data_IF_182979531400
#
_entry.id   IF_182979531400
#
_cell.length_a   1.000
_cell.length_b   1.000
_cell.length_c   1.000
_cell.angle_alpha   90.00
_cell.angle_beta   90.00
_cell.angle_gamma   90.00
#
_symmetry.space_group_name_H-M   'P 1'
#
loop_
_entity.id
_entity.type
_entity.pdbx_description
1 polymer ?
#
# COMPACT_ATOMS: atom_id res chain seq x y z
N UNK A 1 -41.59 -10.38 36.83
CA UNK A 1 -40.35 -10.35 35.85
C UNK A 1 -39.24 -11.31 36.38
N UNK A 2 -38.94 -12.05 35.43
CA UNK A 2 -38.19 -13.55 35.39
C UNK A 2 -36.94 -12.66 34.67
N UNK A 3 -35.21 -12.86 35.03
CA UNK A 3 -34.55 -11.56 34.95
C UNK A 3 -33.79 -13.44 34.21
N UNK A 4 -34.02 -13.45 32.74
CA UNK A 4 -33.32 -14.31 32.08
C UNK A 4 -31.45 -13.72 32.00
N UNK A 5 -30.83 -14.33 32.89
CA UNK A 5 -29.48 -14.06 32.41
C UNK A 5 -28.88 -15.45 31.39
N UNK A 6 -29.14 -14.65 30.01
CA UNK A 6 -28.83 -15.37 28.83
C UNK A 6 -27.30 -15.59 28.75
N UNK A 7 -26.92 -16.67 29.59
CA UNK A 7 -25.39 -16.81 29.51
C UNK A 7 -25.05 -16.68 27.83
N UNK A 8 -23.80 -16.05 27.88
CA UNK A 8 -23.44 -16.13 26.75
C UNK A 8 -22.83 -17.39 26.23
N UNK A 9 -22.79 -18.55 25.03
CA UNK A 9 -22.42 -19.28 24.93
C UNK A 9 -21.22 -19.72 25.15
N UNK A 10 -20.49 -20.58 25.66
CA UNK A 10 -19.28 -20.61 25.84
C UNK A 10 -18.77 -21.03 23.99
N UNK A 11 -18.54 -20.50 23.06
CA UNK A 11 -17.52 -20.53 22.21
C UNK A 11 -16.45 -20.54 21.99
N UNK A 12 -15.67 -21.83 21.52
CA UNK A 12 -14.68 -22.20 21.44
C UNK A 12 -14.51 -21.34 20.27
N UNK A 13 -12.92 -20.57 20.09
CA UNK A 13 -12.68 -20.01 18.99
C UNK A 13 -12.18 -21.01 18.02
N UNK A 14 -13.15 -20.62 16.67
CA UNK A 14 -13.31 -21.35 15.79
C UNK A 14 -11.31 -21.87 15.32
N UNK A 15 -11.24 -22.99 14.81
CA UNK A 15 -9.83 -23.13 14.61
C UNK A 15 -9.65 -22.69 12.88
N UNK A 16 -8.85 -21.86 12.56
CA UNK A 16 -8.86 -21.02 11.67
C UNK A 16 -7.45 -21.71 10.31
N UNK A 17 -6.96 -22.99 11.13
CA UNK A 17 -6.12 -23.68 10.33
C UNK A 17 -6.17 -25.03 10.83
N UNK A 18 -6.52 -25.85 10.33
CA UNK A 18 -6.71 -27.54 9.99
C UNK A 18 -5.97 -28.23 8.97
N UNK A 19 -5.09 -29.33 9.55
CA UNK A 19 -3.99 -29.85 8.33
C UNK A 19 -4.75 -31.48 8.46
N UNK A 20 -5.24 -31.59 7.35
CA UNK A 20 -5.99 -32.93 7.09
C UNK A 20 -4.99 -34.16 7.04
N UNK A 21 -5.90 -35.23 7.10
CA UNK A 21 -4.62 -36.34 7.03
C UNK A 21 -4.14 -36.22 5.84
N UNK A 22 -4.67 -35.85 4.49
CA UNK A 22 -3.92 -36.60 3.16
C UNK A 22 -2.71 -35.14 3.16
N UNK A 23 -2.83 -34.22 3.93
CA UNK A 23 -1.57 -33.70 4.20
C UNK A 23 -2.20 -31.86 3.39
N UNK A 24 -4.04 -31.66 3.09
CA UNK A 24 -3.90 -30.64 3.28
C UNK A 24 -4.67 -29.76 4.06
N UNK A 25 -4.17 -28.34 3.91
CA UNK A 25 -4.37 -27.34 4.75
C UNK A 25 -5.42 -26.47 4.19
N UNK A 26 -6.35 -26.25 5.47
CA UNK A 26 -7.43 -26.04 5.21
C UNK A 26 -7.60 -24.81 6.29
N UNK A 27 -7.77 -23.28 5.67
CA UNK A 27 -7.47 -22.16 6.91
C UNK A 27 -9.16 -21.44 6.17
N UNK A 28 -9.54 -20.68 7.58
CA UNK A 28 -10.62 -19.61 7.14
C UNK A 28 -10.26 -18.37 7.72
N UNK A 29 -10.52 -17.47 6.84
CA UNK A 29 -10.04 -16.07 7.46
C UNK A 29 -10.14 -15.32 8.53
N UNK A 30 -9.95 -15.13 9.69
CA UNK A 30 -11.03 -14.73 10.58
C UNK A 30 -11.73 -13.33 10.15
N UNK A 31 -11.33 -12.52 10.31
CA UNK A 31 -11.83 -10.98 9.64
C UNK A 31 -12.87 -11.11 8.40
N UNK A 32 -12.67 -11.92 7.08
CA UNK A 32 -13.16 -12.03 6.08
C UNK A 32 -14.29 -13.01 5.41
N UNK A 33 -14.29 -14.48 6.50
CA UNK A 33 -14.71 -15.82 6.22
C UNK A 33 -13.77 -16.14 4.95
N UNK A 34 -13.26 -15.72 4.41
CA UNK A 34 -12.38 -16.43 3.07
C UNK A 34 -12.02 -17.78 3.52
N UNK A 35 -12.53 -18.76 3.11
CA UNK A 35 -12.14 -20.48 2.89
C UNK A 35 -11.44 -20.32 2.01
N UNK A 36 -9.78 -21.31 1.97
CA UNK A 36 -8.52 -21.35 1.65
C UNK A 36 -7.91 -22.80 1.64
N UNK A 37 -7.63 -23.13 0.61
CA UNK A 37 -7.00 -24.63 0.66
C UNK A 37 -5.87 -24.69 0.08
N UNK A 38 -5.14 -25.60 0.63
CA UNK A 38 -3.58 -25.64 -0.04
C UNK A 38 -3.69 -27.25 0.31
N UNK A 39 -3.28 -27.87 -1.51
CA UNK A 39 -3.61 -29.22 -1.61
C UNK A 39 -2.36 -29.75 -1.94
N UNK A 40 -1.69 -30.86 -0.93
CA UNK A 40 -0.43 -31.43 -1.71
C UNK A 40 0.04 -31.71 -2.77
N UNK A 41 0.71 -31.57 -3.58
CA UNK A 41 1.51 -31.73 -5.20
C UNK A 41 0.81 -30.71 -6.05
N UNK A 42 0.17 -29.91 -5.25
CA UNK A 42 -0.23 -28.35 -6.37
C UNK A 42 1.18 -27.60 -5.89
N UNK A 43 2.09 -27.53 -5.08
CA UNK A 43 2.86 -26.86 -4.28
C UNK A 43 4.55 -26.90 -4.96
N UNK A 44 4.33 -28.35 -5.85
CA UNK A 44 5.76 -28.47 -6.58
C UNK A 44 5.65 -27.86 -7.95
N UNK A 45 5.04 -26.93 -8.28
CA UNK A 45 5.13 -26.38 -9.20
C UNK A 45 5.78 -24.44 -8.55
N UNK A 46 6.88 -24.19 -9.20
CA UNK A 46 7.36 -23.11 -9.11
C UNK A 46 6.40 -21.84 -9.16
N UNK A 47 6.81 -20.90 -8.25
CA UNK A 47 6.23 -20.36 -8.22
C UNK A 47 5.08 -18.88 -9.60
N UNK A 48 4.98 -19.86 -10.76
CA UNK A 48 4.93 -19.40 -11.75
C UNK A 48 5.65 -18.45 -12.23
N UNK A 49 6.63 -17.52 -11.37
CA UNK A 49 7.09 -16.32 -12.14
C UNK A 49 7.91 -16.45 -13.08
N UNK A 50 7.36 -15.58 -14.21
CA UNK A 50 7.48 -15.35 -15.49
C UNK A 50 8.64 -14.44 -15.68
N UNK A 51 10.08 -14.95 -15.33
CA UNK A 51 11.12 -13.84 -15.66
C UNK A 51 11.56 -13.12 -16.91
N UNK A 52 11.04 -11.79 -17.34
CA UNK A 52 11.35 -11.73 -18.74
C UNK A 52 12.98 -11.91 -19.11
N UNK A 53 12.97 -12.26 -20.40
CA UNK A 53 14.73 -12.14 -20.95
C UNK A 53 15.25 -10.97 -20.70
N UNK A 54 16.15 -10.75 -20.03
CA UNK A 54 16.63 -9.65 -19.54
C UNK A 54 17.41 -8.88 -20.66
N UNK A 55 17.06 -7.25 -20.82
CA UNK A 55 17.32 -6.62 -21.91
C UNK A 55 18.25 -5.52 -21.69
N UNK A 56 19.59 -5.11 -21.97
CA UNK A 56 20.14 -4.14 -21.94
C UNK A 56 19.14 -3.12 -21.68
N UNK A 57 19.90 -2.26 -20.66
CA UNK A 57 19.12 -1.14 -20.42
C UNK A 57 19.73 0.30 -21.41
N UNK A 58 18.94 0.88 -22.00
CA UNK A 58 19.32 1.83 -22.67
C UNK A 58 20.30 3.10 -21.80
N UNK A 59 21.13 3.34 -21.28
CA UNK A 59 21.79 4.48 -20.77
C UNK A 59 21.25 5.62 -21.28
N UNK A 60 20.85 6.02 -22.35
CA UNK A 60 20.37 7.10 -23.13
C UNK A 60 18.91 7.36 -22.53
N UNK A 61 18.57 6.52 -22.19
CA UNK A 61 16.84 6.83 -21.39
C UNK A 61 17.01 6.92 -19.78
N UNK A 62 18.14 6.83 -19.44
CA UNK A 62 18.19 7.32 -18.03
C UNK A 62 16.95 8.47 -17.42
N UNK A 63 16.80 8.04 -16.07
CA UNK A 63 15.61 9.14 -15.83
C UNK A 63 14.58 9.44 -16.53
N UNK A 64 14.82 8.80 -18.26
CA UNK A 64 13.43 8.78 -18.74
C UNK A 64 12.64 7.86 -19.39
N UNK A 65 12.53 7.04 -18.70
CA UNK A 65 12.11 5.34 -19.18
C UNK A 65 10.92 5.18 -18.75
N UNK A 66 9.99 5.83 -18.19
CA UNK A 66 8.53 6.15 -17.73
C UNK A 66 8.42 7.51 -17.05
N UNK A 67 7.16 8.17 -17.10
CA UNK A 67 6.36 9.37 -17.25
C UNK A 67 6.51 9.53 -15.32
N UNK A 68 6.68 8.41 -14.88
CA UNK A 68 7.19 8.77 -13.03
C UNK A 68 8.69 9.28 -12.82
N UNK A 69 9.56 8.92 -13.86
CA UNK A 69 11.03 9.05 -13.97
C UNK A 69 11.47 10.67 -13.57
N UNK A 70 12.70 11.31 -12.96
CA UNK A 70 12.87 12.30 -12.53
C UNK A 70 12.79 13.47 -13.60
N UNK A 71 13.39 12.95 -14.64
CA UNK A 71 13.18 14.00 -16.21
C UNK A 71 12.01 13.80 -16.76
N UNK A 72 10.76 13.29 -15.99
CA UNK A 72 9.55 13.59 -16.98
C UNK A 72 8.41 13.86 -15.82
N UNK A 73 9.00 14.83 -15.12
CA UNK A 73 8.28 15.47 -13.39
C UNK A 73 6.87 15.93 -14.51
N UNK A 74 6.92 16.87 -15.71
CA UNK A 74 6.03 16.98 -16.11
C UNK A 74 5.05 16.72 -16.99
N UNK A 75 4.93 15.18 -17.09
CA UNK A 75 3.82 14.21 -17.50
C UNK A 75 2.98 13.82 -16.65
N UNK A 76 3.21 14.03 -15.60
CA UNK A 76 2.44 13.94 -13.90
C UNK A 76 1.58 14.95 -13.82
N UNK A 77 0.37 15.14 -13.34
CA UNK A 77 0.00 16.11 -12.37
C UNK A 77 0.52 17.09 -11.66
N UNK A 78 0.56 18.49 -11.44
CA UNK A 78 1.50 19.31 -10.12
C UNK A 78 1.41 18.68 -9.19
N UNK A 79 2.51 18.80 -8.82
CA UNK A 79 2.97 17.64 -7.21
C UNK A 79 2.30 18.64 -5.90
N UNK A 80 2.23 17.26 -5.41
CA UNK A 80 1.31 18.68 -3.76
C UNK A 80 2.27 18.32 -3.16
N UNK A 81 3.12 17.52 -2.90
CA UNK A 81 4.51 17.69 -2.31
C UNK A 81 5.57 16.71 -3.21
N UNK A 82 6.91 16.75 -2.57
CA UNK A 82 7.91 15.92 -2.70
C UNK A 82 8.78 16.26 -0.94
N UNK A 83 9.48 15.07 -1.23
CA UNK A 83 10.55 14.66 -0.14
C UNK A 83 11.86 14.81 -0.92
N UNK A 84 13.12 15.76 -0.56
CA UNK A 84 13.94 15.54 -1.22
C UNK A 84 15.20 15.26 -0.16
N UNK A 85 16.23 15.14 -0.70
CA UNK A 85 17.54 14.94 0.00
C UNK A 85 18.87 15.61 -0.51
N UNK A 86 19.51 16.16 1.05
CA UNK A 86 20.89 16.96 0.52
C UNK A 86 21.66 16.45 1.57
N UNK A 87 22.82 16.31 1.14
CA UNK A 87 23.45 15.06 1.82
C UNK A 87 22.71 14.06 2.74
N UNK A 88 22.74 14.01 4.01
CA UNK A 88 21.90 13.06 5.41
C UNK A 88 20.74 13.74 5.77
N UNK A 89 20.52 15.01 5.28
CA UNK A 89 19.19 15.86 5.46
C UNK A 89 18.36 15.37 4.73
N UNK A 90 17.13 15.38 5.07
CA UNK A 90 15.84 15.41 4.27
C UNK A 90 14.77 16.51 4.90
N UNK A 91 14.13 16.91 3.77
CA UNK A 91 13.41 18.13 3.49
C UNK A 91 11.77 17.70 2.81
N UNK A 92 10.87 18.26 3.08
CA UNK A 92 9.42 18.22 2.66
C UNK A 92 9.40 18.99 1.99
N UNK A 93 9.28 19.56 0.85
CA UNK A 93 8.98 20.78 -0.23
C UNK A 93 7.52 20.40 -0.69
N UNK A 94 6.95 21.74 -0.26
CA UNK A 94 5.33 21.95 -0.57
C UNK A 94 5.21 22.45 -2.05
N UNK A 95 3.91 22.28 -2.56
CA UNK A 95 3.44 22.82 -3.77
C UNK A 95 4.29 23.91 -4.72
N UNK A 96 5.06 23.24 -5.13
CA UNK A 96 6.33 23.67 -6.17
C UNK A 96 5.95 24.45 -6.97
N UNK A 97 6.65 25.23 -7.39
CA UNK A 97 6.08 25.89 -8.89
C UNK A 97 6.84 25.56 -10.14
N UNK A 98 6.55 25.16 -11.10
CA UNK A 98 6.68 24.02 -12.18
C UNK A 98 8.15 24.51 -12.44
N UNK A 99 8.05 26.01 -12.64
CA UNK A 99 10.24 26.24 -13.23
C UNK A 99 11.17 26.13 -12.09
N UNK A 100 10.78 25.50 -10.93
CA UNK A 100 11.61 25.00 -10.06
C UNK A 100 11.58 23.51 -9.84
N UNK A 101 10.55 22.58 -10.29
CA UNK A 101 10.02 20.67 -10.56
C UNK A 101 11.77 20.24 -10.84
N UNK A 102 12.77 21.19 -11.39
CA UNK A 102 14.13 20.68 -11.62
C UNK A 102 15.26 20.62 -11.24
N UNK A 103 14.91 22.13 -10.04
CA UNK A 103 15.97 22.31 -9.33
C UNK A 103 16.35 21.32 -7.93
N UNK A 104 15.73 20.40 -7.57
CA UNK A 104 15.57 19.54 -7.13
C UNK A 104 15.58 18.22 -7.58
N UNK A 105 16.18 16.90 -6.81
CA UNK A 105 16.00 15.13 -7.46
C UNK A 105 14.53 15.32 -6.44
N UNK A 106 13.57 14.65 -6.68
CA UNK A 106 12.76 14.06 -5.42
C UNK A 106 13.03 12.71 -5.32
N UNK A 107 13.14 12.66 -4.05
CA UNK A 107 13.13 11.26 -3.40
C UNK A 107 11.77 10.29 -3.70
N UNK A 108 10.85 11.18 -3.03
CA UNK A 108 9.28 10.46 -3.24
C UNK A 108 8.61 12.02 -3.70
N UNK A 109 7.78 11.81 -4.27
CA UNK A 109 6.41 12.99 -4.64
C UNK A 109 5.34 12.58 -4.35
N UNK A 110 4.48 13.36 -4.44
CA UNK A 110 3.06 12.82 -4.09
C UNK A 110 2.58 13.70 -5.35
N UNK A 111 1.56 13.39 -6.35
CA UNK A 111 0.98 13.98 -7.40
C UNK A 111 -0.37 13.36 -7.50
N UNK A 112 -1.42 14.22 -7.46
CA UNK A 112 -2.91 13.87 -7.98
C UNK A 112 -2.65 12.47 -9.19
N UNK A 113 -3.90 11.97 -8.58
CA UNK A 113 -3.75 10.76 -10.21
C UNK A 113 -4.67 11.21 -11.46
N UNK A 114 -4.08 10.65 -12.51
CA UNK A 114 -4.39 11.49 -14.03
C UNK A 114 -5.81 10.47 -13.57
N UNK A 115 -6.68 9.40 -13.48
CA UNK A 115 -7.52 8.23 -13.57
C UNK A 115 -8.10 8.19 -12.21
N UNK A 116 -8.74 9.55 -11.37
CA UNK A 116 -9.49 9.12 -10.62
C UNK A 116 -10.63 8.25 -9.75
N UNK A 117 -10.98 7.76 -8.62
CA UNK A 117 -11.53 6.57 -8.81
C UNK A 117 -13.05 7.53 -8.50
N UNK A 118 -12.56 8.09 -7.52
CA UNK A 118 -13.52 9.38 -7.20
C UNK A 118 -13.35 10.47 -7.07
N UNK A 119 -13.59 11.06 -8.59
CA UNK A 119 -13.05 12.41 -9.13
C UNK A 119 -13.82 13.63 -8.20
N UNK A 120 -12.71 14.70 -8.34
CA UNK A 120 -13.20 15.88 -8.06
C UNK A 120 -14.37 16.47 -8.66
N UNK A 121 -15.32 16.22 -9.89
CA UNK A 121 -16.34 16.45 -9.91
C UNK A 121 -17.52 15.47 -9.11
N UNK A 122 -17.24 14.55 -8.40
CA UNK A 122 -18.20 13.44 -7.75
C UNK A 122 -18.61 14.52 -6.83
N UNK A 123 -17.23 14.59 -5.69
CA UNK A 123 -17.53 15.27 -4.51
C UNK A 123 -17.88 16.62 -4.96
N UNK A 124 -17.81 16.94 -6.04
CA UNK A 124 -18.73 18.94 -6.06
C UNK A 124 -20.00 18.26 -6.43
N UNK A 125 -20.43 17.27 -7.23
CA UNK A 125 -21.81 17.35 -7.43
C UNK A 125 -22.42 16.70 -6.53
N UNK A 126 -22.11 15.68 -5.25
CA UNK A 126 -22.94 14.89 -4.55
C UNK A 126 -22.57 15.48 -3.05
N UNK A 127 -21.85 16.84 -2.72
CA UNK A 127 -21.53 17.14 -1.38
C UNK A 127 -21.26 18.89 -1.24
N UNK A 128 -21.25 18.97 -2.56
CA UNK A 128 -20.79 20.77 -2.65
C UNK A 128 -19.73 20.97 -2.46
N UNK A 129 -18.92 19.76 -2.79
CA UNK A 129 -17.38 19.78 -2.42
C UNK A 129 -17.09 20.99 -2.73
N UNK A 130 -16.38 22.01 -2.54
CA UNK A 130 -15.45 23.05 -3.16
C UNK A 130 -14.02 23.13 -3.13
N UNK A 131 -12.99 23.62 -3.93
CA UNK A 131 -10.96 23.65 -3.36
C UNK A 131 -11.20 24.18 -2.14
N UNK A 132 -10.36 23.49 -1.10
CA UNK A 132 -10.21 24.49 0.01
C UNK A 132 -9.00 25.36 -0.17
N UNK A 133 -9.22 26.74 0.35
CA UNK A 133 -8.40 27.60 0.53
C UNK A 133 -6.76 27.51 -0.30
N UNK A 134 -6.32 26.64 0.78
CA UNK A 134 -5.17 26.00 0.36
C UNK A 134 -4.72 25.49 -0.95
N UNK A 135 -5.38 24.67 -1.34
CA UNK A 135 -5.44 24.15 -2.88
C UNK A 135 -5.84 25.03 -3.85
N UNK A 136 -6.96 25.64 -3.64
CA UNK A 136 -7.01 26.63 -4.79
C UNK A 136 -5.75 28.05 -4.55
N UNK A 137 -5.63 28.67 -3.77
CA UNK A 137 -4.18 29.41 -3.77
C UNK A 137 -3.14 28.52 -4.63
N UNK A 138 -2.61 27.07 -4.38
CA UNK A 138 -1.89 26.48 -5.21
C UNK A 138 -2.27 26.21 -6.79
N UNK A 139 -3.55 25.94 -7.02
CA UNK A 139 -3.98 26.33 -8.23
C UNK A 139 -3.99 27.72 -9.08
N UNK A 140 -3.81 28.50 -8.15
CA UNK A 140 -4.05 29.97 -8.79
C UNK A 140 -2.27 30.60 -9.16
N UNK A 141 -1.34 30.25 -8.22
CA UNK A 141 -0.43 30.32 -8.30
C UNK A 141 0.25 29.21 -9.35
N UNK A 142 0.05 28.26 -9.49
CA UNK A 142 0.56 27.32 -10.28
C UNK A 142 0.53 27.53 -11.77
N UNK A 143 -0.77 28.02 -12.25
CA UNK A 143 -1.19 28.65 -13.37
C UNK A 143 -1.00 29.79 -13.52
N UNK A 144 -0.60 30.72 -12.67
CA UNK A 144 0.29 32.08 -12.88
C UNK A 144 1.31 32.36 -13.64
N UNK A 145 2.56 31.10 -14.03
CA UNK A 145 3.63 31.34 -14.57
C UNK A 145 2.64 30.29 -15.55
N UNK A 146 3.83 31.15 -16.82
CA UNK A 146 3.59 30.14 -18.51
C UNK A 146 4.36 28.68 -18.64
N UNK A 147 4.97 28.43 -17.56
CA UNK A 147 5.75 26.76 -17.40
C UNK A 147 4.26 26.14 -16.88
N UNK A 148 3.71 26.59 -15.78
CA UNK A 148 2.96 25.80 -14.80
C UNK A 148 1.57 25.64 -15.53
N UNK A 149 0.76 26.54 -16.04
CA UNK A 149 -0.31 26.63 -17.66
C UNK A 149 0.57 25.56 -18.39
N UNK A 150 0.95 25.70 -19.15
CA UNK A 150 1.63 24.62 -20.34
C UNK A 150 1.83 23.22 -19.95
N UNK A 151 2.44 23.33 -18.57
CA UNK A 151 2.36 21.70 -17.89
C UNK A 151 0.51 21.57 -17.37
N UNK A 152 -0.25 22.34 -16.85
CA UNK A 152 -1.54 21.79 -16.61
C UNK A 152 -1.94 21.23 -18.63
N UNK A 153 -1.94 22.17 -19.16
CA UNK A 153 -3.10 22.10 -20.59
C UNK A 153 -2.21 21.02 -21.00
N UNK A 154 -0.52 20.45 -21.30
CA UNK A 154 -0.07 19.18 -21.70
C UNK A 154 -0.73 18.16 -20.91
N UNK A 155 -0.95 18.06 -19.63
CA UNK A 155 -1.75 16.79 -18.83
C UNK A 155 -2.84 16.38 -19.27
N UNK A 156 -3.73 18.25 -19.60
CA UNK A 156 -5.25 17.49 -19.48
C UNK A 156 -5.75 17.11 -20.59
N UNK A 157 -4.92 17.69 -21.87
CA UNK A 157 -4.83 17.07 -22.94
C UNK A 157 -4.23 15.35 -23.36
N UNK A 158 -2.57 15.20 -22.56
CA UNK A 158 -2.90 13.76 -22.39
C UNK A 158 -3.69 12.79 -22.00
N UNK A 159 -4.62 13.54 -21.01
CA UNK A 159 -5.60 12.90 -19.85
C UNK A 159 -6.98 12.81 -20.88
N UNK A 160 -7.44 13.78 -21.56
CA UNK A 160 -8.43 13.79 -22.78
C UNK A 160 -8.17 12.58 -23.93
N UNK A 161 -7.10 12.63 -24.30
CA UNK A 161 -6.98 11.77 -25.14
C UNK A 161 -7.08 10.24 -24.86
N UNK A 162 -6.39 10.44 -23.67
CA UNK A 162 -6.02 8.62 -22.84
C UNK A 162 -7.90 8.50 -22.44
N UNK A 163 -8.76 9.34 -22.46
CA UNK A 163 -10.19 8.66 -22.23
C UNK A 163 -11.01 9.02 -23.67
N UNK A 164 -9.93 8.83 -24.62
CA UNK A 164 -11.04 8.67 -26.10
C UNK A 164 -11.19 9.69 -27.26
N UNK A 165 -11.27 10.74 -26.67
CA UNK A 165 -11.32 11.74 -27.59
C UNK A 165 -10.11 12.21 -28.53
N UNK A 166 -10.73 12.20 -29.51
CA UNK A 166 -10.18 12.74 -30.88
C UNK A 166 -8.85 13.61 -30.65
N UNK A 167 -7.87 13.70 -31.42
CA UNK A 167 -6.83 14.93 -31.87
C UNK A 167 -7.22 15.90 -31.93
N UNK A 168 -8.29 16.02 -33.21
CA UNK A 168 -9.34 17.28 -33.35
C UNK A 168 -10.33 17.43 -32.57
N UNK A 169 -10.86 16.40 -31.84
CA UNK A 169 -11.49 17.14 -30.54
C UNK A 169 -11.23 18.05 -29.73
N UNK A 170 -9.75 17.31 -29.42
CA UNK A 170 -8.60 17.99 -28.24
C UNK A 170 -8.44 19.31 -28.57
N UNK A 171 -7.81 19.55 -30.21
CA UNK A 171 -7.21 20.74 -30.44
C UNK A 171 -8.66 21.97 -30.68
N UNK A 172 -9.87 21.37 -30.86
CA UNK A 172 -11.29 22.35 -31.08
C UNK A 172 -11.52 22.92 -29.45
N UNK A 173 -11.56 22.21 -28.03
CA UNK A 173 -11.85 23.07 -27.01
C UNK A 173 -10.74 24.31 -26.83
N UNK A 174 -11.47 24.90 -26.08
CA UNK A 174 -10.91 25.94 -25.79
C UNK A 174 -10.07 26.19 -24.94
N UNK A 175 -9.11 26.69 -24.09
CA UNK A 175 -8.35 26.96 -22.94
C UNK A 175 -9.24 26.29 -21.74
N UNK A 176 -10.24 27.28 -21.08
CA UNK A 176 -10.91 27.14 -20.33
C UNK A 176 -11.77 25.74 -20.27
N UNK A 177 -12.16 24.95 -21.24
CA UNK A 177 -12.95 23.53 -20.97
C UNK A 177 -11.35 22.44 -21.25
N UNK A 178 -10.10 22.61 -21.14
CA UNK A 178 -9.21 21.86 -21.16
C UNK A 178 -8.72 22.29 -19.77
N UNK A 179 -8.89 23.47 -19.06
CA UNK A 179 -8.26 23.17 -17.85
C UNK A 179 -10.08 23.00 -16.48
N UNK A 180 -10.99 22.89 -17.12
CA UNK A 180 -11.68 22.36 -16.53
C UNK A 180 -12.00 20.56 -16.01
N UNK A 181 -11.20 20.07 -17.24
CA UNK A 181 -10.73 18.99 -17.42
C UNK A 181 -9.73 18.67 -16.23
N UNK A 182 -8.93 19.54 -16.21
CA UNK A 182 -8.14 19.46 -15.27
C UNK A 182 -8.38 19.89 -13.60
N UNK A 183 -9.58 20.22 -13.34
CA UNK A 183 -10.13 20.49 -12.18
C UNK A 183 -9.88 19.40 -10.96
N UNK A 184 -9.39 18.11 -11.68
CA UNK A 184 -9.23 17.21 -10.29
C UNK A 184 -7.30 17.31 -9.80
N UNK A 185 -6.94 18.06 -10.46
CA UNK A 185 -5.45 18.48 -10.14
C UNK A 185 -4.99 18.79 -9.08
N UNK A 186 -6.17 19.88 -8.44
CA UNK A 186 -5.71 20.64 -7.42
C UNK A 186 -6.50 20.07 -6.22
N UNK A 187 -7.79 19.73 -6.74
CA UNK A 187 -8.54 19.13 -5.42
C UNK A 187 -8.98 17.64 -5.68
N UNK A 188 -8.49 16.84 -6.30
CA UNK A 188 -8.69 15.25 -6.44
C UNK A 188 -8.28 14.60 -5.28
N UNK A 189 -8.99 13.59 -4.81
CA UNK A 189 -9.27 12.91 -3.46
C UNK A 189 -8.42 11.44 -4.01
N UNK A 190 -7.68 11.59 -4.88
CA UNK A 190 -6.52 9.96 -5.49
C UNK A 190 -5.42 10.76 -5.82
N UNK A 191 -4.46 10.45 -4.82
CA UNK A 191 -2.77 10.63 -4.93
C UNK A 191 -2.13 9.66 -5.68
N UNK A 192 -0.88 9.90 -5.69
CA UNK A 192 0.11 8.54 -6.26
C UNK A 192 1.11 9.48 -5.43
N UNK A 193 1.95 8.35 -4.83
CA UNK A 193 3.48 8.76 -4.39
C UNK A 193 4.39 7.88 -4.99
N UNK A 194 5.36 8.33 -5.46
CA UNK A 194 6.06 7.73 -6.39
C UNK A 194 7.64 8.04 -5.68
N UNK A 195 8.03 7.07 -5.80
CA UNK A 195 10.14 6.61 -5.95
C UNK A 195 10.46 7.70 -6.42
N UNK A 196 11.78 7.87 -6.55
CA UNK A 196 12.60 8.28 -7.70
C UNK A 196 13.29 7.14 -8.69
N UNK A 197 13.65 6.65 -8.08
CA UNK A 197 14.36 4.88 -9.01
C UNK A 197 13.28 4.34 -9.63
N UNK A 198 13.49 3.87 -10.91
CA UNK A 198 12.83 3.02 -11.65
C UNK A 198 13.37 1.87 -11.76
N UNK A 199 14.36 1.54 -11.73
CA UNK A 199 15.97 1.18 -11.56
C UNK A 199 16.77 0.81 -10.54
N UNK A 200 17.23 -0.40 -9.54
CA UNK A 200 17.99 -0.15 -9.01
C UNK A 200 19.19 1.00 -9.86
N UNK A 201 20.15 1.76 -8.33
CA UNK A 201 21.37 2.08 -9.10
C UNK A 201 22.60 1.37 -9.40
N UNK A 202 23.14 1.82 -10.59
CA UNK A 202 24.07 0.22 -11.25
C UNK A 202 23.17 -0.52 -11.80
N UNK A 203 21.90 -0.82 -12.52
CA UNK A 203 21.44 -1.68 -13.01
C UNK A 203 22.09 -1.92 -14.16
N UNK A 204 21.90 -2.71 -15.09
CA UNK A 204 22.38 -2.77 -16.41
C UNK A 204 21.66 -3.72 -17.41
N UNK A 205 20.63 -4.15 -16.66
CA UNK A 205 18.98 -4.64 -17.51
C UNK A 205 18.09 -4.30 -16.96
N UNK A 206 17.02 -4.71 -17.48
CA UNK A 206 15.28 -4.12 -17.71
C UNK A 206 15.02 -5.14 -16.53
N UNK A 207 15.38 -6.08 -15.98
CA UNK A 207 14.99 -6.91 -15.10
C UNK A 207 15.20 -6.32 -13.42
N UNK A 208 16.37 -5.03 -13.24
CA UNK A 208 16.90 -4.65 -11.79
C UNK A 208 16.14 -3.98 -11.46
N UNK A 209 14.59 -3.72 -11.46
CA UNK A 209 13.50 -2.76 -10.69
C UNK A 209 14.24 -2.15 -9.46
N UNK A 210 13.47 -0.69 -9.24
CA UNK A 210 13.59 -0.72 -8.05
C UNK A 210 11.95 -0.50 -7.17
N UNK A 211 12.27 -2.08 -6.46
CA UNK A 211 10.90 -1.96 -5.98
C UNK A 211 11.33 -1.85 -4.38
N UNK A 212 9.86 -1.65 -3.37
CA UNK A 212 10.28 -1.51 -2.05
C UNK A 212 11.39 -1.86 -1.08
N UNK A 213 11.39 -3.51 -1.80
CA UNK A 213 12.47 -4.03 -0.89
C UNK A 213 13.86 -3.89 -1.36
N UNK A 214 14.12 -2.86 -2.20
CA UNK A 214 15.29 -2.17 -3.07
C UNK A 214 15.45 -1.63 -2.40
N UNK A 215 14.76 -0.19 -1.94
CA UNK A 215 14.97 1.00 -0.94
C UNK A 215 15.96 0.65 0.40
N UNK A 216 16.90 1.61 0.68
CA UNK A 216 17.22 0.99 2.10
C UNK A 216 16.71 1.42 3.04
N UNK A 217 16.47 0.71 4.62
CA UNK A 217 15.75 0.91 5.29
C UNK A 217 15.26 2.71 6.05
N UNK A 218 16.63 3.36 5.47
CA UNK A 218 16.07 4.78 6.10
C UNK A 218 15.37 5.33 4.84
N UNK A 219 15.45 5.31 3.53
CA UNK A 219 14.48 5.64 2.08
C UNK A 219 13.33 4.83 2.28
N UNK A 220 13.50 3.78 3.30
CA UNK A 220 11.54 3.15 3.05
C UNK A 220 11.16 3.84 4.39
N UNK A 221 11.74 4.29 5.91
CA UNK A 221 10.89 5.49 6.69
C UNK A 221 10.94 6.63 5.84
N UNK A 222 11.10 7.28 5.21
CA UNK A 222 11.00 8.49 4.53
C UNK A 222 9.79 8.34 3.31
N UNK A 223 9.91 6.92 3.10
CA UNK A 223 8.74 6.98 1.86
C UNK A 223 7.33 6.78 2.52
N UNK A 224 7.65 5.63 4.01
CA UNK A 224 6.29 5.44 4.96
C UNK A 224 5.99 6.58 5.34
N UNK A 225 6.20 7.04 5.98
CA UNK A 225 6.48 8.49 6.71
C UNK A 225 5.89 9.45 5.71
N UNK A 226 6.22 9.78 4.23
CA UNK A 226 5.60 10.64 3.66
C UNK A 226 4.21 10.23 3.42
N UNK A 227 4.39 9.01 2.87
CA UNK A 227 2.72 7.97 2.63
C UNK A 227 1.84 8.31 3.80
N UNK A 228 2.28 8.51 5.09
CA UNK A 228 1.15 8.66 6.56
C UNK A 228 0.38 10.28 6.47
N UNK A 229 1.79 11.45 5.97
CA UNK A 229 2.08 12.31 5.93
C UNK A 229 0.52 13.02 4.68
N UNK A 230 0.95 12.19 3.91
CA UNK A 230 0.09 12.25 2.71
C UNK A 230 -1.66 11.93 2.92
N UNK A 231 -1.75 10.97 3.78
CA UNK A 231 -3.00 10.30 4.19
C UNK A 231 -3.81 11.30 4.93
N UNK A 232 -2.63 11.86 6.38
CA UNK A 232 -3.76 13.05 6.93
C UNK A 232 -3.76 14.21 6.29
N UNK A 233 -3.12 14.46 5.25
CA UNK A 233 -3.26 15.36 4.42
C UNK A 233 -4.52 15.81 3.65
N UNK A 234 -5.05 14.33 2.88
CA UNK A 234 -6.31 14.04 1.83
C UNK A 234 -7.37 14.14 3.13
N UNK A 235 -7.30 13.46 4.56
CA UNK A 235 -8.14 13.92 5.64
C UNK A 235 -8.44 15.69 5.73
N UNK A 236 -7.62 15.66 5.68
CA UNK A 236 -7.67 17.80 6.52
C UNK A 236 -8.15 18.54 4.75
N UNK A 237 -8.10 17.90 3.44
CA UNK A 237 -8.19 18.68 2.11
C UNK A 237 -9.81 18.07 2.34
N UNK A 238 -10.49 17.01 2.52
CA UNK A 238 -11.47 16.69 2.15
C UNK A 238 -12.63 15.74 3.48
N UNK A 239 -13.26 16.87 3.96
CA UNK A 239 -14.00 16.69 5.01
C UNK A 239 -14.68 15.45 4.86
N UNK A 240 -14.81 15.10 3.71
CA UNK A 240 -16.27 14.31 3.07
C UNK A 240 -15.54 12.48 3.25
N UNK A 241 -14.68 12.66 3.70
CA UNK A 241 -13.90 11.51 3.13
C UNK A 241 -13.82 10.64 4.21
N UNK A 242 -14.62 9.38 4.43
CA UNK A 242 -14.77 8.88 5.49
C UNK A 242 -13.58 7.87 5.89
N UNK A 243 -12.63 7.31 5.09
CA UNK A 243 -11.85 6.54 4.80
C UNK A 243 -10.74 6.60 3.60
N UNK A 244 -9.54 7.35 3.51
CA UNK A 244 -8.08 7.07 2.72
C UNK A 244 -7.71 5.72 2.24
N UNK A 245 -7.72 5.06 1.63
CA UNK A 245 -7.37 3.48 1.31
C UNK A 245 -5.79 3.26 0.78
N UNK A 246 -4.96 3.11 1.04
CA UNK A 246 -3.80 3.04 1.16
C UNK A 246 -2.87 1.55 0.48
N UNK A 247 -2.83 1.89 -0.90
CA UNK A 247 -2.43 0.45 -1.58
C UNK A 247 -0.73 1.02 -2.05
N UNK A 248 -0.56 -0.40 -2.81
CA UNK A 248 0.59 -0.67 -4.21
C UNK A 248 0.44 -1.67 -4.69
N UNK A 249 0.18 -1.60 -5.71
CA UNK A 249 0.38 -2.67 -7.04
C UNK A 249 1.42 -2.50 -7.53
N UNK A 250 2.52 -3.96 -7.51
CA UNK A 250 3.61 -4.45 -7.97
C UNK A 250 3.49 -5.47 -9.02
N UNK A 251 4.20 -4.94 -10.16
CA UNK A 251 4.19 -5.94 -11.08
C UNK A 251 2.51 -6.19 -12.24
N UNK A 252 2.56 -6.36 -13.40
CA UNK A 252 1.19 -6.49 -14.33
C UNK A 252 0.19 -7.25 -13.22
N UNK A 253 0.31 -8.40 -12.73
CA UNK A 253 -0.43 -9.27 -12.30
C UNK A 253 -1.20 -9.43 -11.07
N UNK A 254 -0.47 -8.21 -10.20
CA UNK A 254 -1.38 -7.29 -9.38
C UNK A 254 -2.19 -6.07 -9.77
N UNK A 255 -2.20 -5.93 -10.78
CA UNK A 255 -2.76 -4.53 -11.50
C UNK A 255 -1.94 -3.60 -11.69
N UNK A 256 -0.63 -3.53 -11.80
CA UNK A 256 0.12 -2.35 -11.86
C UNK A 256 0.20 -1.84 -13.12
N UNK A 257 0.29 -0.45 -13.75
CA UNK A 257 -0.02 -0.05 -14.85
C UNK A 257 1.66 0.43 -15.39
N UNK A 258 2.41 0.36 -14.26
CA UNK A 258 3.81 0.98 -14.38
C UNK A 258 4.75 0.21 -13.43
N UNK A 259 5.95 -0.04 -13.80
CA UNK A 259 6.50 -1.09 -12.92
C UNK A 259 7.64 -0.26 -12.50
N UNK A 260 7.33 0.84 -12.40
CA UNK A 260 7.87 1.99 -11.24
C UNK A 260 7.26 1.79 -10.37
N UNK A 261 8.23 1.90 -8.36
CA UNK A 261 7.61 2.06 -7.23
C UNK A 261 6.89 3.21 -7.11
N UNK A 262 5.49 2.87 -6.63
CA UNK A 262 4.53 4.25 -6.34
C UNK A 262 3.38 3.22 -5.51
N UNK A 263 2.95 4.12 -4.11
CA UNK A 263 1.89 3.89 -3.62
C UNK A 263 0.39 4.82 -4.05
N UNK A 264 -0.84 4.11 -3.99
CA UNK A 264 -1.87 4.87 -4.09
C UNK A 264 -2.53 5.06 -2.72
N UNK A 265 -2.90 6.68 -3.19
CA UNK A 265 -4.33 6.89 -1.66
C UNK A 265 -5.56 7.22 -2.47
N UNK A 266 -6.48 6.76 -1.99
CA UNK A 266 -7.87 7.35 -2.17
C UNK A 266 -8.80 7.71 -1.07
N UNK A 267 -9.14 9.07 -1.11
CA UNK A 267 -10.70 9.13 -0.48
C UNK A 267 -11.58 8.48 -0.83
N UNK A 268 -11.98 8.01 -0.08
CA UNK A 268 -13.96 7.55 0.08
C UNK A 268 -14.68 8.19 0.95
N UNK A 269 -15.89 7.77 0.59
CA UNK A 269 -17.25 8.42 1.26
C UNK A 269 -17.67 7.05 2.39
N UNK A 270 -17.52 5.94 1.93
CA UNK A 270 -17.47 4.50 2.59
C UNK A 270 -16.55 4.33 3.35
N UNK A 271 -16.64 2.96 4.03
CA UNK A 271 -15.13 2.49 4.69
C UNK A 271 -14.91 1.06 4.30
N UNK A 272 -16.17 0.72 3.22
CA UNK A 272 -16.03 -1.09 3.09
C UNK A 272 -16.56 -1.87 3.76
N UNK A 273 -16.43 -3.09 3.30
CA UNK A 273 -17.54 -4.68 4.00
C UNK A 273 -16.22 -4.95 4.79
N UNK A 274 -15.34 -5.08 4.51
CA UNK A 274 -14.28 -5.61 5.60
C UNK A 274 -14.04 -4.62 6.89
N UNK A 275 -14.14 -3.36 6.90
CA UNK A 275 -14.09 -2.84 8.14
C UNK A 275 -15.52 -2.66 8.67
N UNK A 276 -16.55 -2.83 7.96
CA UNK A 276 -17.72 -2.89 8.52
C UNK A 276 -18.17 -4.39 9.52
N UNK A 277 -17.95 -5.37 8.81
CA UNK A 277 -17.60 -6.61 9.38
C UNK A 277 -16.51 -7.01 10.57
N UNK A 278 -15.32 -6.18 10.25
CA UNK A 278 -14.39 -6.42 11.62
C UNK A 278 -15.13 -5.46 12.57
N UNK A 279 -15.82 -3.79 12.39
CA UNK A 279 -16.29 -3.26 13.57
C UNK A 279 -17.56 -3.95 14.24
N UNK A 280 -18.13 -4.66 13.49
CA UNK A 280 -19.35 -5.58 14.57
C UNK A 280 -19.34 -6.46 15.35
N UNK A 281 -17.83 -7.21 15.10
CA UNK A 281 -16.96 -8.26 15.77
C UNK A 281 -16.22 -7.62 17.06
N UNK A 282 -15.69 -6.50 16.70
CA UNK A 282 -14.47 -5.79 17.47
C UNK A 282 -15.86 -5.05 18.79
N UNK A 283 -17.03 -4.61 18.32
CA UNK A 283 -17.64 -4.53 19.55
C UNK A 283 -17.81 -5.54 20.59
N UNK A 284 -17.92 -6.48 19.98
CA UNK A 284 -18.18 -7.73 21.15
C UNK A 284 -16.71 -8.19 21.30
N UNK A 285 -15.62 -8.29 21.09
CA UNK A 285 -14.67 -8.56 21.75
C UNK A 285 -13.20 -6.91 21.09
N UNK A 286 -12.81 -6.62 21.93
CA UNK A 286 -12.28 -5.77 21.71
C UNK A 286 -10.49 -5.89 21.75
N UNK A 287 -10.37 -7.25 22.38
CA UNK A 287 -9.09 -7.88 22.29
C UNK A 287 -8.80 -8.57 20.66
N UNK A 288 -10.17 -8.50 19.71
CA UNK A 288 -10.27 -9.18 18.41
C UNK A 288 -8.82 -9.08 17.90
N UNK A 289 -8.01 -8.39 17.49
CA UNK A 289 -7.35 -8.42 16.41
C UNK A 289 -5.77 -9.10 16.73
N UNK A 290 -5.64 -8.62 18.36
CA UNK A 290 -4.47 -9.85 19.18
C UNK A 290 -4.98 -10.94 18.92
N UNK A 291 -5.98 -11.53 19.29
CA UNK A 291 -6.42 -12.90 19.34
C UNK A 291 -6.84 -13.40 17.83
N UNK A 292 -7.22 -13.11 17.10
CA UNK A 292 -7.14 -13.51 16.02
C UNK A 292 -6.15 -13.19 14.43
N UNK A 293 -4.91 -12.69 15.00
CA UNK A 293 -3.55 -12.32 14.47
C UNK A 293 -2.72 -12.12 15.28
N UNK A 294 -1.38 -11.76 16.01
CA UNK A 294 -0.58 -12.44 15.81
C UNK A 294 -0.48 -13.10 17.23
N UNK A 295 -1.65 -13.52 18.27
CA UNK A 295 -1.50 -14.77 19.35
C UNK A 295 -1.66 -15.37 19.00
N UNK A 296 -3.09 -16.33 17.64
CA UNK A 296 -2.85 -17.27 16.99
C UNK A 296 -2.11 -17.43 16.06
N UNK A 297 -0.76 -16.42 15.37
CA UNK A 297 0.22 -17.08 14.43
C UNK A 297 1.23 -17.50 15.61
N UNK A 298 1.53 -16.94 16.76
CA UNK A 298 2.30 -17.18 17.76
C UNK A 298 2.29 -18.85 18.07
N UNK A 299 1.17 -19.15 18.73
CA UNK A 299 0.68 -20.68 19.11
C UNK A 299 0.93 -21.42 18.02
N UNK A 300 0.43 -20.89 16.66
CA UNK A 300 1.00 -21.67 15.45
C UNK A 300 1.90 -21.65 14.69
N UNK A 301 3.46 -21.24 15.29
CA UNK A 301 4.63 -20.81 14.78
C UNK A 301 4.55 -20.24 13.38
N UNK A 302 3.98 -19.26 13.31
CA UNK A 302 3.47 -18.55 11.83
C UNK A 302 4.03 -17.14 12.05
N UNK A 303 4.90 -16.96 13.27
CA UNK A 303 5.83 -15.11 13.27
C UNK A 303 7.26 -15.54 12.39
N UNK A 304 7.01 -14.34 11.82
CA UNK A 304 8.47 -14.43 10.79
C UNK A 304 9.32 -13.33 11.63
N UNK A 305 8.93 -12.23 11.87
CA UNK A 305 9.44 -11.39 12.00
C UNK A 305 9.31 -10.64 13.62
N UNK A 306 9.85 -9.90 14.52
CA UNK A 306 9.50 -8.81 15.30
C UNK A 306 9.90 -7.69 15.43
N UNK A 307 9.76 -6.26 15.82
CA UNK A 307 10.75 -5.81 16.76
C UNK A 307 10.05 -4.96 17.49
N UNK A 308 10.38 -3.48 18.16
CA UNK A 308 10.19 -3.68 19.45
C UNK A 308 8.84 -2.75 19.41
N UNK A 309 8.01 -2.23 17.73
CA UNK A 309 7.32 -1.66 17.57
C UNK A 309 6.34 -2.34 16.40
N UNK A 310 6.63 -3.44 16.01
CA UNK A 310 5.82 -3.90 14.71
C UNK A 310 5.77 -5.43 15.21
N UNK A 311 5.49 -6.46 14.61
CA UNK A 311 5.44 -7.92 14.39
C UNK A 311 4.48 -8.14 13.05
N UNK A 312 5.54 -8.92 12.41
CA UNK A 312 5.24 -9.67 10.99
C UNK A 312 4.72 -11.59 11.30
N UNK A 313 3.91 -11.62 10.46
CA UNK A 313 3.94 -13.19 10.45
C UNK A 313 3.32 -14.04 9.44
N UNK A 314 3.00 -14.83 8.69
CA UNK A 314 2.82 -15.55 7.78
C UNK A 314 1.22 -15.82 8.04
N UNK A 315 0.32 -14.51 7.05
CA UNK A 315 -0.97 -14.82 7.45
C UNK A 315 -1.82 -16.05 6.67
N UNK A 316 -3.41 -16.12 7.01
CA UNK A 316 -3.98 -17.04 7.05
C UNK A 316 -5.20 -16.76 6.71
N UNK A 317 -5.93 -17.81 5.76
CA UNK A 317 -7.50 -17.23 5.45
C UNK A 317 -7.49 -16.11 3.95
N UNK A 318 -6.24 -16.09 3.62
CA UNK A 318 -6.30 -14.86 2.60
C UNK A 318 -6.57 -16.01 1.03
N UNK A 319 -6.83 -14.92 -0.27
CA UNK A 319 -7.14 -15.20 -1.46
C UNK A 319 -5.54 -15.93 -2.20
N UNK A 320 -4.92 -14.83 -1.80
CA UNK A 320 -3.21 -15.36 -2.14
C UNK A 320 -2.24 -15.64 -1.04
N UNK A 321 -1.63 -16.10 -0.34
CA UNK A 321 -0.16 -16.09 0.31
C UNK A 321 -0.04 -14.78 0.60
N UNK A 322 -0.14 -14.78 1.90
CA UNK A 322 0.34 -13.29 2.49
C UNK A 322 1.17 -13.10 3.83
N UNK A 323 1.54 -11.83 3.62
CA UNK A 323 2.34 -11.72 5.06
C UNK A 323 1.33 -10.49 5.72
N UNK A 324 1.66 -11.03 6.97
CA UNK A 324 0.61 -9.50 7.80
C UNK A 324 2.26 -8.98 8.62
N UNK A 325 1.59 -7.55 8.61
CA UNK A 325 2.03 -6.96 9.39
C UNK A 325 1.77 -6.02 10.36
N UNK A 326 1.75 -5.90 11.46
CA UNK A 326 0.81 -4.86 12.49
C UNK A 326 1.85 -4.04 13.60
N UNK A 327 1.32 -2.72 13.36
CA UNK A 327 1.82 -1.88 14.65
C UNK A 327 1.31 -2.69 15.50
N UNK A 328 2.63 -2.36 16.79
CA UNK A 328 2.26 -2.66 18.06
C UNK A 328 1.82 -1.58 18.74
N UNK A 329 1.77 -0.33 18.06
CA UNK A 329 1.34 1.24 18.94
C UNK A 329 0.21 0.77 19.61
N UNK A 330 0.48 1.94 20.92
CA UNK A 330 -1.36 2.06 21.62
C UNK A 330 -2.28 2.85 20.50
N UNK A 331 -1.65 3.61 19.11
CA UNK A 331 -2.45 4.88 18.55
C UNK A 331 -2.67 3.78 17.61
N UNK A 332 -4.11 4.01 17.17
CA UNK A 332 -4.59 3.43 16.19
C UNK A 332 -4.64 4.20 14.65
N UNK A 333 -4.58 4.78 14.20
CA UNK A 333 -3.99 6.03 13.79
C UNK A 333 -2.57 6.10 12.99
N UNK A 334 -2.01 6.00 11.59
CA UNK A 334 -0.90 5.69 11.27
C UNK A 334 -0.32 7.28 11.96
N UNK A 335 -0.85 8.63 11.72
CA UNK A 335 -0.05 9.84 11.86
C UNK A 335 -0.46 10.15 13.48
N UNK A 336 -0.77 9.56 14.25
CA UNK A 336 -0.59 9.74 15.49
C UNK A 336 0.61 9.18 16.55
N UNK A 337 1.31 8.16 15.39
CA UNK A 337 2.27 6.95 15.88
C UNK A 337 3.51 8.07 15.81
N UNK A 338 4.31 7.84 16.84
CA UNK A 338 5.73 8.07 17.06
C UNK A 338 6.95 7.98 16.21
N UNK A 339 7.85 8.99 15.94
CA UNK A 339 8.24 8.79 14.52
C UNK A 339 9.15 7.08 14.82
N UNK A 340 9.50 6.72 16.01
CA UNK A 340 10.50 5.48 16.30
C UNK A 340 8.92 4.06 15.80
N UNK A 341 7.92 4.62 16.54
CA UNK A 341 7.12 3.58 15.75
C UNK A 341 6.70 3.07 14.65
N UNK A 342 6.85 4.02 13.74
CA UNK A 342 6.50 4.36 12.22
C UNK A 342 7.80 3.97 11.65
N UNK A 343 9.24 4.01 11.96
CA UNK A 343 10.44 3.79 11.64
C UNK A 343 10.44 1.85 12.29
N UNK A 344 9.89 1.06 13.07
CA UNK A 344 9.86 -0.14 13.43
C UNK A 344 8.72 -0.71 12.52
N UNK A 345 7.91 0.35 12.07
CA UNK A 345 6.38 -0.09 11.19
C UNK A 345 7.35 -0.45 10.00
N UNK A 346 7.98 0.57 9.88
CA UNK A 346 8.68 0.73 7.99
C UNK A 346 9.67 -0.40 8.20
N UNK A 347 10.41 -0.38 8.78
CA UNK A 347 11.99 -1.77 9.26
C UNK A 347 11.14 -2.83 8.71
N UNK A 348 9.53 -3.67 9.60
CA UNK A 348 9.31 -5.10 9.17
C UNK A 348 8.15 -4.91 7.58
N UNK A 349 7.88 -4.12 6.99
CA UNK A 349 6.87 -3.82 5.93
C UNK A 349 8.25 -3.50 4.72
N UNK A 350 9.71 -2.86 5.49
CA UNK A 350 10.69 -2.97 4.04
C UNK A 350 11.65 -4.37 3.63
N UNK A 351 11.55 -4.94 5.18
CA UNK A 351 11.93 -6.49 5.22
C UNK A 351 11.42 -7.85 4.60
N UNK A 352 10.02 -7.18 4.97
CA UNK A 352 8.87 -8.20 4.17
C UNK A 352 8.70 -8.08 2.82
N UNK A 353 9.40 -7.03 2.03
CA UNK A 353 9.40 -6.51 0.70
C UNK A 353 10.30 -7.17 -0.11
N UNK A 354 11.73 -6.88 0.54
CA UNK A 354 13.07 -7.28 0.72
C UNK A 354 13.38 -8.93 0.36
N UNK A 355 12.66 -9.41 1.59
CA UNK A 355 12.10 -11.09 1.21
C UNK A 355 11.08 -11.81 0.43
N UNK A 356 10.79 -10.76 0.05
CA UNK A 356 9.05 -11.43 -1.18
C UNK A 356 10.22 -10.99 -2.71
N UNK A 357 10.86 -9.91 -2.95
CA UNK A 357 11.89 -9.86 -3.92
C UNK A 357 11.08 -8.92 -5.01
N UNK A 358 11.72 -8.42 -5.96
CA UNK A 358 11.28 -7.78 -7.13
C UNK A 358 10.14 -8.53 -8.20
N UNK A 359 10.85 -9.64 -8.14
CA UNK A 359 10.31 -10.79 -9.27
C UNK A 359 9.00 -11.35 -8.84
N UNK A 360 8.43 -10.78 -7.31
CA UNK A 360 6.90 -11.55 -7.08
C UNK A 360 6.02 -10.01 -7.23
N UNK A 361 5.00 -10.54 -8.44
CA UNK A 361 4.06 -9.59 -7.93
C UNK A 361 3.28 -9.72 -6.96
N UNK A 362 2.66 -8.31 -6.57
CA UNK A 362 2.19 -8.42 -4.80
C UNK A 362 1.22 -7.18 -4.94
N UNK A 363 0.57 -7.06 -3.82
CA UNK A 363 -0.55 -5.89 -3.91
C UNK A 363 0.13 -5.62 -1.76
N UNK A 364 -0.16 -4.84 -1.48
CA UNK A 364 0.23 -4.00 -0.01
C UNK A 364 -1.00 -3.36 -0.01
N UNK A 365 -1.63 -3.61 0.91
CA UNK A 365 -2.57 -2.94 1.35
C UNK A 365 -2.85 -2.59 2.90
N UNK A 366 -2.81 -1.31 2.86
CA UNK A 366 -3.34 -0.80 4.65
C UNK A 366 -4.71 -0.91 5.07
N UNK A 367 -4.60 -1.23 6.13
CA UNK A 367 -6.06 -1.09 6.81
C UNK A 367 -5.95 -0.41 8.51
N UNK A 368 -6.20 1.01 8.51
CA UNK A 368 -6.03 1.31 10.15
C UNK A 368 -8.09 1.82 10.21
N UNK A 369 -7.89 2.47 11.70
CA UNK A 369 -9.55 3.03 11.50
C UNK A 369 -9.46 4.01 10.77
N UNK A 370 -11.00 3.82 10.24
CA UNK A 370 -11.67 5.12 9.58
C UNK A 370 -11.60 6.10 10.48
N UNK A 371 -11.60 7.43 9.93
CA UNK A 371 -11.72 8.13 10.41
C UNK A 371 -13.08 8.89 11.70
N UNK A 372 -14.07 8.19 11.34
CA UNK A 372 -15.69 8.60 12.13
C UNK A 372 -16.04 7.27 12.96
N UNK A 373 -14.85 6.48 13.55
CA UNK A 373 -14.56 5.45 13.97
C UNK A 373 -14.18 5.63 15.73
N UNK A 374 -14.79 5.10 16.40
CA UNK A 374 -14.58 5.71 17.72
C UNK A 374 -13.55 4.17 18.26
N UNK A 375 -14.28 3.27 17.64
CA UNK A 375 -13.01 1.64 18.06
C UNK A 375 -11.91 1.47 17.61
N UNK A 376 -10.70 1.23 18.69
CA UNK A 376 -9.65 1.16 18.63
C UNK A 376 -9.51 -0.13 17.42
N UNK A 377 -8.69 0.18 16.12
CA UNK A 377 -8.23 -0.58 15.76
C UNK A 377 -6.50 -0.44 14.91
N UNK A 378 -5.74 -1.32 15.08
CA UNK A 378 -4.27 -0.92 14.87
C UNK A 378 -4.27 -0.78 13.13
N UNK A 379 -3.05 -0.24 12.96
CA UNK A 379 -2.39 -0.09 11.84
C UNK A 379 -2.07 -1.63 11.77
N UNK A 380 -2.37 -1.84 9.79
CA UNK A 380 -1.93 -2.86 9.74
C UNK A 380 -1.97 -2.86 8.07
N UNK A 381 -0.92 -4.20 7.62
CA UNK A 381 -0.09 -4.02 5.90
C UNK A 381 0.05 -5.33 5.87
N UNK A 382 -1.16 -5.81 4.20
CA UNK A 382 -0.99 -6.99 4.06
C UNK A 382 -0.29 -6.80 3.07
N UNK A 383 0.67 -7.80 2.67
CA UNK A 383 1.33 -7.84 1.36
C UNK A 383 0.99 -9.39 1.05
N UNK A 384 0.25 -9.20 -0.08
CA UNK A 384 -0.35 -10.45 -0.52
C UNK A 384 0.82 -10.86 -2.40
N UNK A 385 0.82 -12.07 -2.22
CA UNK A 385 1.39 -12.54 -3.41
C UNK A 385 0.72 -12.93 -4.31
N UNK A 386 0.84 -12.42 -5.73
CA UNK A 386 -0.33 -12.65 -6.21
C UNK A 386 0.38 -13.66 -7.62
N UNK A 387 0.64 -15.10 -7.30
CA UNK A 387 1.20 -15.73 -7.85
C UNK A 387 0.57 -17.25 -8.23
N UNK A 388 -0.67 -16.64 -8.19
CA UNK A 388 -1.89 -17.58 -8.62
C UNK A 388 -2.96 -16.74 -9.58
N UNK A 389 -3.27 -17.61 -10.67
CA UNK A 389 -4.56 -16.91 -11.24
C UNK A 389 -5.81 -17.86 -11.33
N UNK A 390 -7.24 -16.98 -10.30
CA UNK A 390 -8.40 -17.56 -10.25
C UNK A 390 -8.67 -18.09 -11.61
N UNK A 391 -9.74 -19.67 -11.67
CA UNK A 391 -10.16 -20.04 -12.28
C UNK A 391 -11.81 -20.28 -11.63
N UNK A 392 -12.03 -21.44 -12.38
CA UNK A 392 -13.98 -21.93 -12.20
C UNK A 392 -14.14 -22.48 -10.84
N UNK A 393 -13.30 -22.97 -10.35
CA UNK A 393 -13.87 -23.50 -8.91
C UNK A 393 -13.86 -22.44 -8.24
N UNK A 394 -12.69 -21.68 -8.04
CA UNK A 394 -12.80 -20.47 -7.30
C UNK A 394 -13.55 -19.57 -7.59
N UNK A 395 -14.14 -19.16 -8.47
CA UNK A 395 -15.20 -18.57 -8.92
C UNK A 395 -16.59 -19.00 -8.71
N UNK A 396 -16.59 -20.18 -8.89
CA UNK A 396 -18.32 -20.71 -8.04
C UNK A 396 -18.32 -21.57 -6.55
N UNK A 397 -16.99 -21.84 -6.13
CA UNK A 397 -17.18 -21.89 -4.68
C UNK A 397 -16.72 -21.28 -3.52
N UNK A 398 -16.25 -19.75 -4.37
CA UNK A 398 -15.84 -19.32 -3.07
C UNK A 398 -14.47 -19.80 -2.36
N UNK A 399 -14.09 -20.74 -2.12
CA UNK A 399 -13.19 -21.45 -1.90
C UNK A 399 -11.71 -21.07 -2.94
N UNK A 400 -11.00 -20.79 -2.10
CA UNK A 400 -9.51 -19.96 -2.04
C UNK A 400 -8.49 -21.42 -2.70
N UNK A 401 -7.59 -21.52 -4.10
CA UNK A 401 -6.68 -22.55 -3.96
C UNK A 401 -5.62 -21.74 -3.63
N UNK A 402 -4.53 -22.18 -2.57
CA UNK A 402 -2.96 -21.78 -2.74
C UNK A 402 -1.87 -22.74 -2.93
N UNK A 403 -0.61 -22.32 -3.41
CA UNK A 403 0.21 -23.38 -3.68
C UNK A 403 1.21 -23.08 -2.55
N UNK A 404 1.14 -22.71 -1.98
CA UNK A 404 1.74 -22.13 -0.54
C UNK A 404 0.78 -22.09 0.60
N UNK A 405 1.46 -23.01 1.56
CA UNK A 405 0.82 -23.02 2.96
C UNK A 405 1.67 -21.95 3.96
N UNK A 406 0.68 -21.53 4.89
CA UNK A 406 1.12 -20.16 5.76
C UNK A 406 2.49 -20.80 6.48
N UNK A 407 2.72 -21.73 6.82
CA UNK A 407 3.79 -22.61 7.19
C UNK A 407 5.15 -22.45 6.36
N UNK A 408 4.79 -22.95 5.26
CA UNK A 408 5.70 -22.84 3.83
C UNK A 408 6.17 -21.30 3.70
N UNK A 409 4.92 -20.23 3.25
CA UNK A 409 5.54 -19.19 3.56
C UNK A 409 6.28 -18.38 3.92
N UNK A 410 6.09 -18.43 5.56
CA UNK A 410 6.90 -18.62 6.48
C UNK A 410 8.35 -18.75 6.58
N UNK A 411 8.38 -19.85 6.36
CA UNK A 411 10.03 -20.89 6.21
C UNK A 411 10.93 -20.06 5.38
N UNK A 412 10.12 -19.80 4.07
CA UNK A 412 10.71 -19.12 2.94
C UNK A 412 11.39 -17.44 3.12
N UNK A 413 10.27 -17.38 4.02
CA UNK A 413 10.44 -15.55 4.39
C UNK A 413 11.33 -15.70 4.92
N UNK A 414 11.83 -16.69 6.43
CA UNK A 414 12.58 -16.64 7.10
C UNK A 414 13.95 -17.16 6.86
N UNK A 415 14.18 -17.55 5.68
CA UNK A 415 15.35 -17.97 4.89
C UNK A 415 16.19 -16.98 4.18
N UNK A 416 14.96 -16.09 3.75
CA UNK A 416 15.62 -15.04 3.06
C UNK A 416 15.66 -13.25 3.71
N UNK A 417 15.11 -13.82 5.12
CA UNK A 417 15.61 -12.42 5.99
C UNK A 417 16.62 -12.62 6.50
N UNK A 418 17.08 -14.36 6.62
CA UNK A 418 18.51 -14.13 7.51
C UNK A 418 19.59 -13.98 6.24
N UNK A 419 19.52 -14.52 4.74
CA UNK A 419 20.44 -14.25 4.31
C UNK A 419 20.94 -12.69 3.93
N UNK A 420 19.39 -11.86 3.85
CA UNK A 420 19.50 -10.27 3.54
C UNK A 420 19.87 -9.68 5.23
N UNK A 421 19.85 -10.33 6.55
CA UNK A 421 20.48 -10.02 7.22
C UNK A 421 22.17 -9.68 7.44
N UNK A 422 22.20 -10.86 6.92
CA UNK A 422 24.12 -11.65 6.49
C UNK A 422 24.82 -10.36 5.71
N UNK A 423 23.84 -9.99 4.72
CA UNK A 423 24.33 -8.74 3.43
C UNK A 423 23.72 -7.61 4.15
N UNK A 424 24.00 -6.82 5.22
CA UNK A 424 23.50 -6.16 5.56
C UNK A 424 21.95 -5.26 5.14
N UNK A 425 21.31 -5.96 4.44
CA UNK A 425 20.18 -5.18 3.79
C UNK A 425 19.23 -5.03 5.03
N UNK A 426 19.07 -5.21 5.75
CA UNK A 426 17.76 -5.05 7.07
C UNK A 426 18.01 -3.95 7.94
N UNK A 427 17.40 -3.50 8.31
CA UNK A 427 17.29 -2.58 9.95
C UNK A 427 17.67 -3.43 11.09
N UNK A 428 18.85 -2.72 11.59
CA UNK A 428 19.23 -3.24 13.40
C UNK A 428 18.07 -3.69 13.86
N UNK A 429 18.04 -4.96 14.63
CA UNK A 429 17.34 -4.83 15.93
C UNK A 429 15.95 -5.55 15.62
N UNK A 430 15.58 -6.26 14.11
CA UNK A 430 14.51 -7.30 13.78
C UNK A 430 14.89 -8.88 14.16
N UNK A 431 13.89 -9.03 15.04
CA UNK A 431 14.40 -10.37 15.45
C UNK A 431 13.68 -11.25 14.54
N UNK A 432 13.96 -12.46 14.07
CA UNK A 432 13.49 -13.41 12.77
C UNK A 432 13.28 -14.59 13.51
N UNK A 433 12.20 -15.40 13.16
CA UNK A 433 11.70 -16.39 14.02
C UNK A 433 12.31 -17.17 15.51
N UNK A 434 13.12 -18.25 15.28
CA UNK A 434 13.12 -18.59 16.55
C UNK A 434 13.82 -17.17 17.22
N UNK A 435 14.31 -16.34 17.37
CA UNK A 435 14.53 -14.64 18.21
C UNK A 435 13.14 -14.43 19.07
N UNK A 436 12.28 -14.24 18.03
CA UNK A 436 10.78 -14.01 18.46
C UNK A 436 10.36 -13.50 19.82
N UNK A 437 9.95 -12.33 20.40
CA UNK A 437 9.12 -13.23 21.38
C UNK A 437 8.28 -13.35 21.39
N UNK A 438 6.98 -13.86 20.71
CA UNK A 438 6.12 -14.14 20.73
C UNK A 438 4.77 -13.35 21.95
N UNK A 439 5.17 -12.62 22.64
CA UNK A 439 4.25 -11.98 23.42
C UNK A 439 3.31 -11.99 23.38
N UNK A 440 2.13 -12.57 24.57
CA UNK A 440 1.02 -12.65 23.99
C UNK A 440 0.17 -10.93 24.21
N UNK A 441 -0.87 -10.63 23.24
CA UNK A 441 -1.21 -9.51 23.21
C UNK A 441 -0.06 -7.87 22.99
N UNK A 442 0.51 -8.33 21.75
CA UNK A 442 2.00 -7.28 21.53
C UNK A 442 1.20 -5.94 21.19
N UNK A 443 -0.18 -6.37 20.37
CA UNK A 443 -1.02 -5.16 19.75
C UNK A 443 -1.56 -4.16 21.06
N UNK A 444 -0.86 -2.80 21.55
CA UNK A 444 -1.27 -1.97 22.46
C UNK A 444 -2.88 -0.96 22.28
N UNK A 445 -3.29 -1.02 20.99
CA UNK A 445 -4.23 -0.03 20.55
C UNK A 445 -5.42 0.16 21.34
N UNK A 446 -5.59 -1.13 22.64
CA UNK A 446 -6.71 -1.45 22.74
C UNK A 446 -6.75 -1.25 24.66
N UNK A 447 -5.66 -0.91 24.86
CA UNK A 447 -4.82 -0.63 26.08
C UNK A 447 -5.90 0.58 27.21
#
# INVERSE_FOLDING_TARGET
MIYGCAMQPYVRQPEYLSTMADGTVKQVGPLTGTEVWTVPGRGNRPLGLQRPEPHPIDETAHGTHCAFCEQRYLETPPEKARVVRSGDEWETLMELPAEKLFTTTAEFRCVPNLFEILSFDYWRANYGFELPESAARHQRAYLASPEGLEHVLRVAETKLRASGHGTGQVAAMTREQRLEAASGFFGGGHDVIIARRHFVDGAVDDTQLAGSGTLTPEEHEKFIAFTIDSVRRSYENNRYARYVTVFQNWLKPAGASFDHLHKQLVAIDERGVQHEVALARLRQDPNLFNEVGPNYAGYHNLIVAENDHAVAFAGFGHRYPTLEIYSCSEFSDPWEQTAEEVRGMSDLIHAMHAATGVDVACNEEWHYRPIDVALPMPWRVMLKWRVSTLAGFEGATKIYLNTISPVMLRDRVVEKLLALREAGRLAPGIRIATETRCRPNPLRYSR
#
